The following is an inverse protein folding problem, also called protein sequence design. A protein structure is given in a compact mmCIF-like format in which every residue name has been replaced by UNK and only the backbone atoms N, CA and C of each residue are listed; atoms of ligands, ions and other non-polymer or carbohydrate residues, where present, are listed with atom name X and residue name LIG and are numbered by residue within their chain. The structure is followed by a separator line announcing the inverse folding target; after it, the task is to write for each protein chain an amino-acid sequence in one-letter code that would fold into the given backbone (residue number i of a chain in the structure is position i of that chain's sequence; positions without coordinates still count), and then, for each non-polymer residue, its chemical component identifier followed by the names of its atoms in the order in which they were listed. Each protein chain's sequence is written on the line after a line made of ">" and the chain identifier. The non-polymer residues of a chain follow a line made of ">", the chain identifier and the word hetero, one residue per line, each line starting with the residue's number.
data_IF_952907396966
#
_entry.id   IF_952907396966
#
_cell.length_a   1.000
_cell.length_b   1.000
_cell.length_c   1.000
_cell.angle_alpha   90.00
_cell.angle_beta   90.00
_cell.angle_gamma   90.00
#
_symmetry.space_group_name_H-M   'P 1'
#
loop_
_entity.id
_entity.type
_entity.pdbx_description
1 polymer ?
#
# COMPACT_ATOMS: atom_id res chain seq x y z
N UNK A 1 17.18 25.60 34.12
CA UNK A 1 18.31 24.86 33.49
C UNK A 1 18.11 22.99 33.25
N UNK A 2 18.06 22.06 34.93
CA UNK A 2 17.16 20.89 34.24
C UNK A 2 16.26 20.91 33.22
N UNK A 3 14.87 21.50 33.11
CA UNK A 3 13.84 21.46 32.64
C UNK A 3 13.83 21.95 30.89
N UNK A 4 15.03 22.82 30.65
CA UNK A 4 15.58 23.23 29.29
C UNK A 4 16.21 21.51 28.84
N UNK A 5 16.79 20.83 29.10
CA UNK A 5 17.67 19.79 29.24
C UNK A 5 16.80 18.90 28.59
N UNK A 6 15.37 18.35 29.80
CA UNK A 6 14.45 17.77 29.37
C UNK A 6 13.80 17.92 28.14
N UNK A 7 13.12 19.18 27.84
CA UNK A 7 12.82 19.93 26.69
C UNK A 7 13.95 19.67 25.73
N UNK A 8 14.94 19.97 25.49
CA UNK A 8 15.79 19.71 24.16
C UNK A 8 15.57 18.17 24.05
N UNK A 9 16.42 17.30 24.69
CA UNK A 9 15.85 15.82 24.38
C UNK A 9 15.12 15.25 23.92
N UNK A 10 13.77 15.58 24.79
CA UNK A 10 12.36 15.09 24.18
C UNK A 10 12.36 15.58 22.67
N UNK A 11 12.69 16.40 21.95
CA UNK A 11 12.39 17.68 20.60
C UNK A 11 13.67 16.55 19.91
N UNK A 12 14.66 16.36 20.30
CA UNK A 12 15.68 15.76 19.64
C UNK A 12 15.20 14.43 19.11
N UNK A 13 14.16 13.50 20.20
CA UNK A 13 14.15 12.59 19.98
C UNK A 13 12.81 11.99 19.23
N UNK A 14 12.04 13.34 19.39
CA UNK A 14 10.77 13.63 18.25
C UNK A 14 11.14 13.68 16.87
N UNK A 15 12.23 14.25 17.05
CA UNK A 15 12.87 14.52 15.11
C UNK A 15 13.54 14.07 14.83
N UNK A 16 14.49 13.04 15.22
CA UNK A 16 14.99 11.82 15.08
C UNK A 16 13.64 10.82 14.62
N UNK A 17 12.64 10.75 15.70
CA UNK A 17 11.84 9.69 15.08
C UNK A 17 11.50 9.80 13.94
N UNK A 18 10.78 10.88 14.01
CA UNK A 18 10.07 11.45 12.84
C UNK A 18 10.91 11.28 11.19
N UNK A 19 12.23 11.88 11.43
CA UNK A 19 12.66 11.69 10.37
C UNK A 19 13.72 9.59 10.07
N UNK A 20 13.19 9.00 10.73
CA UNK A 20 13.31 7.65 10.72
C UNK A 20 12.29 6.98 9.92
N UNK A 21 11.28 7.52 9.60
CA UNK A 21 9.80 7.28 8.54
C UNK A 21 9.93 7.96 7.16
N UNK A 22 10.71 8.48 7.22
CA UNK A 22 11.61 8.97 6.01
C UNK A 22 12.01 7.73 5.44
N UNK A 23 11.55 7.63 3.83
CA UNK A 23 12.06 6.23 3.04
C UNK A 23 11.81 4.79 4.21
N UNK A 24 10.54 4.65 4.30
CA UNK A 24 10.60 3.30 4.94
C UNK A 24 10.38 1.97 3.65
N UNK A 25 10.66 1.43 3.62
CA UNK A 25 10.21 -0.13 3.33
C UNK A 25 9.48 -0.80 3.88
N UNK A 26 8.66 -1.86 3.64
CA UNK A 26 8.05 -2.43 4.80
C UNK A 26 7.38 -3.72 4.08
N UNK A 27 7.62 -4.62 4.68
CA UNK A 27 6.72 -5.99 4.50
C UNK A 27 6.68 -6.91 5.38
N UNK A 28 5.37 -6.93 5.50
CA UNK A 28 4.56 -7.59 6.56
C UNK A 28 3.01 -8.25 6.21
N UNK A 29 2.52 -8.78 7.11
CA UNK A 29 0.76 -9.75 6.85
C UNK A 29 0.22 -8.63 7.88
N UNK A 30 -1.46 -9.30 7.71
CA UNK A 30 -2.43 -8.38 8.95
C UNK A 30 -2.11 -9.30 10.39
N UNK A 31 -0.93 -10.36 10.24
CA UNK A 31 -0.69 -10.52 11.81
C UNK A 31 0.16 -9.82 12.36
N UNK A 32 0.89 -8.91 11.81
CA UNK A 32 1.89 -7.37 12.18
C UNK A 32 0.87 -6.74 13.00
N UNK A 33 0.43 -6.62 13.59
CA UNK A 33 -0.68 -5.29 14.12
C UNK A 33 -0.16 -4.27 14.02
N UNK A 34 1.06 -3.88 14.43
CA UNK A 34 1.61 -2.47 14.32
C UNK A 34 1.63 -1.74 12.95
N UNK A 35 2.12 -2.83 12.12
CA UNK A 35 2.55 -2.23 10.89
C UNK A 35 1.13 -2.67 9.78
N UNK A 36 0.04 -3.34 10.22
CA UNK A 36 -1.17 -3.20 9.42
C UNK A 36 -1.75 -2.28 9.73
N UNK A 37 -1.82 -1.74 11.09
CA UNK A 37 -2.42 -0.31 11.64
C UNK A 37 -2.29 0.49 10.92
N UNK A 38 -0.63 1.31 10.93
CA UNK A 38 -0.40 2.24 11.12
C UNK A 38 0.47 2.68 9.16
N UNK A 39 0.42 1.60 8.66
CA UNK A 39 1.04 1.82 7.43
C UNK A 39 0.21 1.05 5.85
N UNK A 40 -0.99 0.48 6.70
CA UNK A 40 -1.65 -0.03 5.69
C UNK A 40 -2.85 0.36 4.95
N UNK A 41 -2.97 1.22 3.73
CA UNK A 41 -4.50 1.99 3.33
C UNK A 41 -5.48 1.27 3.16
N UNK A 42 -6.43 2.07 3.11
CA UNK A 42 -7.92 1.47 3.60
C UNK A 42 -8.37 0.89 2.39
N UNK A 43 -8.13 0.64 0.99
CA UNK A 43 -8.36 0.44 0.08
C UNK A 43 -7.79 -0.89 0.36
N UNK A 44 -6.59 -1.28 0.90
CA UNK A 44 -6.40 -2.96 1.22
C UNK A 44 -6.44 -3.48 2.61
N UNK A 45 -6.90 -2.52 3.69
CA UNK A 45 -7.67 -2.85 4.98
C UNK A 45 -8.89 -3.71 4.70
N UNK A 46 -9.85 -2.95 3.79
CA UNK A 46 -11.14 -3.82 3.14
C UNK A 46 -10.76 -4.89 2.33
N UNK A 47 -9.93 -4.95 1.65
CA UNK A 47 -10.22 -6.24 0.61
C UNK A 47 -10.47 -7.23 0.46
N UNK A 48 -10.95 -8.29 -0.25
CA UNK A 48 -11.40 -9.26 0.09
C UNK A 48 -10.07 -10.22 -0.12
N UNK A 49 -9.83 -11.30 0.53
CA UNK A 49 -8.50 -11.70 0.62
C UNK A 49 -9.12 -13.38 -0.22
N UNK A 50 -8.28 -13.47 -1.72
CA UNK A 50 -8.93 -14.05 -2.83
C UNK A 50 -7.57 -14.91 -2.28
N UNK A 51 -6.60 -14.73 -1.63
CA UNK A 51 -5.85 -16.20 -0.89
C UNK A 51 -5.40 -16.08 0.56
N UNK A 52 -4.98 -17.16 1.32
CA UNK A 52 -4.89 -16.87 2.73
C UNK A 52 -3.02 -16.28 2.39
N UNK A 53 -2.39 -16.84 1.14
CA UNK A 53 -0.73 -16.84 1.14
C UNK A 53 -0.81 -15.28 0.46
N UNK A 54 -0.75 -14.32 1.16
CA UNK A 54 -0.16 -12.98 0.97
C UNK A 54 0.65 -12.15 1.76
N UNK A 55 1.52 -11.47 0.78
CA UNK A 55 2.30 -10.59 1.64
C UNK A 55 1.70 -9.04 1.26
N UNK A 56 1.95 -7.98 2.49
CA UNK A 56 1.22 -6.25 2.12
C UNK A 56 3.40 -5.78 1.97
N UNK A 57 3.44 -4.60 1.08
CA UNK A 57 4.42 -3.68 0.93
C UNK A 57 4.05 -2.50 1.46
N UNK A 58 4.62 -1.35 1.96
CA UNK A 58 4.59 -0.16 2.00
C UNK A 58 5.69 0.53 1.61
N UNK A 59 5.90 1.22 0.54
CA UNK A 59 6.68 2.31 0.23
C UNK A 59 6.46 3.41 0.38
N UNK A 60 7.21 4.37 1.05
CA UNK A 60 7.04 5.52 1.73
C UNK A 60 8.69 5.93 1.01
N UNK A 61 8.60 6.73 -0.36
CA UNK A 61 9.95 7.21 -0.10
C UNK A 61 9.99 8.78 0.17
N UNK A 62 11.21 9.17 0.14
CA UNK A 62 11.76 10.56 0.51
C UNK A 62 11.31 11.78 -0.38
N UNK A 63 10.70 13.10 0.12
CA UNK A 63 10.33 14.07 -0.63
C UNK A 63 9.19 13.66 -1.82
N UNK A 64 8.91 13.64 -2.75
CA UNK A 64 8.03 14.51 -4.05
C UNK A 64 7.12 13.64 -4.47
N UNK A 65 7.94 12.04 -3.72
CA UNK A 65 7.42 10.43 -4.44
C UNK A 65 6.02 10.20 -4.22
N UNK A 66 5.34 9.61 -5.19
CA UNK A 66 4.39 8.73 -4.37
C UNK A 66 4.41 7.31 -3.84
N UNK A 67 3.27 7.61 -2.65
CA UNK A 67 3.56 6.24 -1.68
C UNK A 67 2.57 5.40 -2.02
N UNK A 68 3.46 4.04 -2.18
CA UNK A 68 2.54 2.48 -2.72
C UNK A 68 2.29 2.31 -1.39
N UNK A 69 1.29 1.43 -1.46
CA UNK A 69 1.21 -0.09 -0.53
C UNK A 69 0.27 -0.85 -1.59
N UNK A 70 0.95 -1.94 -1.41
CA UNK A 70 0.65 -3.27 -2.63
C UNK A 70 0.47 -4.73 -1.62
N UNK A 71 -0.52 -5.15 -2.16
CA UNK A 71 -0.53 -6.46 -2.01
C UNK A 71 -1.07 -7.69 -2.81
N UNK A 72 0.48 -8.87 -2.54
CA UNK A 72 0.67 -10.01 -3.65
C UNK A 72 0.14 -10.79 -3.13
N UNK A 73 -0.82 -11.24 -3.58
CA UNK A 73 -1.92 -12.90 -3.51
C UNK A 73 -0.98 -13.85 -4.35
N UNK A 74 -0.40 -15.07 -3.41
CA UNK A 74 -0.33 -16.24 -3.91
C UNK A 74 -1.36 -17.41 -4.44
N UNK A 75 -0.56 -18.19 -4.96
CA UNK A 75 -1.59 -19.62 -5.10
C UNK A 75 -2.65 -19.26 -5.80
N UNK A 76 -3.19 -18.15 -6.41
CA UNK A 76 -4.15 -17.62 -7.05
C UNK A 76 -5.00 -18.25 -8.11
N UNK A 77 -6.01 -18.39 -8.17
CA UNK A 77 -6.65 -19.03 -9.72
C UNK A 77 -6.81 -17.52 -10.12
N UNK A 78 -6.92 -17.92 -11.41
CA UNK A 78 -6.76 -16.38 -12.40
C UNK A 78 -8.60 -15.43 -12.42
N UNK A 79 -9.55 -16.82 -11.76
CA UNK A 79 -10.99 -15.93 -12.12
C UNK A 79 -11.01 -14.99 -10.73
N UNK A 80 -9.87 -15.27 -9.97
CA UNK A 80 -10.08 -14.12 -8.79
C UNK A 80 -9.69 -12.90 -9.29
N UNK A 81 -9.06 -12.68 -10.28
CA UNK A 81 -8.99 -11.11 -10.32
C UNK A 81 -10.64 -10.32 -10.92
N UNK A 82 -11.01 -11.07 -11.03
CA UNK A 82 -12.70 -10.13 -11.55
C UNK A 82 -13.39 -9.55 -10.03
N UNK A 83 -12.96 -10.57 -9.02
CA UNK A 83 -13.84 -10.25 -7.37
C UNK A 83 -12.88 -9.14 -6.87
N UNK A 84 -11.59 -8.84 -7.14
CA UNK A 84 -10.88 -7.47 -7.03
C UNK A 84 -11.26 -6.54 -7.79
N UNK A 85 -11.50 -6.96 -9.47
CA UNK A 85 -12.03 -5.34 -9.67
C UNK A 85 -13.20 -4.99 -9.33
N UNK A 86 -14.17 -5.63 -9.39
CA UNK A 86 -15.63 -5.96 -8.70
C UNK A 86 -15.19 -5.38 -7.36
N UNK A 87 -14.71 -5.41 -6.42
CA UNK A 87 -14.62 -4.42 -5.62
C UNK A 87 -13.62 -2.99 -5.69
N UNK A 88 -12.78 -2.35 -6.16
CA UNK A 88 -12.65 -1.71 -6.85
C UNK A 88 -13.36 -0.46 -7.22
N UNK A 89 -14.25 -1.10 -8.19
CA UNK A 89 -15.78 -0.76 -8.38
C UNK A 89 -17.18 -0.06 -8.17
N UNK A 90 -16.96 -1.16 -7.15
CA UNK A 90 -17.46 -0.58 -6.02
C UNK A 90 -17.68 0.32 -5.12
N UNK A 91 -16.20 0.72 -4.75
CA UNK A 91 -15.38 1.84 -3.90
C UNK A 91 -15.58 2.93 -4.56
N UNK A 92 -15.98 3.08 -6.15
CA UNK A 92 -16.50 4.24 -6.71
C UNK A 92 -15.10 4.59 -7.64
N UNK A 93 -14.29 3.96 -7.89
CA UNK A 93 -13.10 3.84 -8.59
C UNK A 93 -13.55 3.96 -10.46
N UNK A 94 -12.84 4.76 -11.07
CA UNK A 94 -13.10 4.99 -12.20
C UNK A 94 -11.93 4.11 -13.11
N UNK A 95 -12.44 3.36 -14.04
CA UNK A 95 -11.32 2.60 -15.05
C UNK A 95 -11.14 3.64 -15.91
N UNK A 96 -10.03 3.28 -16.48
CA UNK A 96 -9.09 4.03 -17.65
C UNK A 96 -8.15 3.24 -17.78
N UNK A 97 -7.59 3.68 -18.98
CA UNK A 97 -6.29 3.25 -20.03
C UNK A 97 -4.92 4.50 -19.64
N UNK A 98 -4.08 4.03 -19.12
CA UNK A 98 -2.84 4.28 -18.44
C UNK A 98 -1.92 4.00 -20.27
N UNK A 99 -1.45 5.45 -20.97
CA UNK A 99 -0.88 4.73 -22.35
C UNK A 99 0.32 4.82 -21.73
N UNK A 100 0.78 5.22 -21.05
CA UNK A 100 2.69 5.30 -20.53
C UNK A 100 3.08 4.53 -19.94
N UNK A 101 1.86 3.64 -19.67
CA UNK A 101 2.44 1.80 -18.46
C UNK A 101 1.81 0.87 -19.45
N UNK A 102 0.72 1.10 -20.30
CA UNK A 102 -0.14 0.13 -21.17
C UNK A 102 -0.83 -0.59 -20.63
N UNK A 103 -1.41 -0.02 -19.41
CA UNK A 103 -2.13 -0.96 -18.90
C UNK A 103 -3.27 -0.60 -18.44
N UNK A 104 -4.51 -1.17 -17.64
CA UNK A 104 -5.94 -0.92 -17.22
C UNK A 104 -5.93 -0.36 -16.13
N UNK A 105 -6.12 0.92 -15.22
CA UNK A 105 -5.64 1.03 -14.01
C UNK A 105 -7.29 1.88 -13.63
N UNK A 106 -7.48 2.18 -11.99
CA UNK A 106 -8.82 2.94 -11.66
C UNK A 106 -7.92 3.75 -10.77
N UNK A 107 -9.01 5.16 -11.24
CA UNK A 107 -8.93 6.37 -10.25
C UNK A 107 -9.69 6.58 -9.69
N UNK A 108 -9.45 7.24 -8.57
CA UNK A 108 -10.31 7.70 -7.76
C UNK A 108 -9.70 9.14 -6.63
N UNK A 109 -9.85 10.64 -7.53
CA UNK A 109 -8.96 11.90 -6.43
C UNK A 109 -8.13 11.53 -7.02
N UNK A 110 -6.42 11.81 -5.83
CA UNK A 110 -5.35 11.39 -5.97
C UNK A 110 -4.83 9.59 -5.69
N UNK A 111 -5.77 8.81 -5.71
CA UNK A 111 -5.19 7.57 -5.64
C UNK A 111 -5.65 6.82 -6.95
N UNK A 112 -4.38 5.77 -7.20
CA UNK A 112 -4.61 4.72 -8.57
C UNK A 112 -4.57 4.03 -8.07
N UNK A 113 -5.29 3.06 -8.32
CA UNK A 113 -5.09 1.27 -8.40
C UNK A 113 -4.61 0.54 -9.64
N UNK A 114 -3.70 -0.66 -9.90
CA UNK A 114 -3.47 -1.25 -10.75
C UNK A 114 -3.77 -3.07 -10.35
N UNK A 115 -4.42 -3.47 -11.18
CA UNK A 115 -4.36 -4.73 -10.92
C UNK A 115 -3.61 -5.67 -11.73
N UNK A 116 -2.91 -6.30 -11.33
CA UNK A 116 -1.68 -7.10 -12.45
C UNK A 116 -2.14 -9.07 -11.80
N UNK A 117 -1.62 -9.22 -13.14
CA UNK A 117 -2.04 -10.50 -12.79
C UNK A 117 -0.99 -11.72 -13.70
N UNK A 118 -0.01 -12.73 -12.97
CA UNK A 118 1.07 -13.29 -13.31
C UNK A 118 0.68 -14.71 -13.00
N UNK A 119 0.14 -15.32 -14.23
CA UNK A 119 -0.43 -16.61 -14.63
C UNK A 119 0.28 -17.69 -14.71
N UNK A 120 1.96 -17.11 -14.52
CA UNK A 120 2.91 -18.56 -14.72
C UNK A 120 3.08 -18.64 -13.52
N UNK A 121 3.16 -17.69 -12.31
CA UNK A 121 3.51 -17.90 -11.25
C UNK A 121 2.14 -17.69 -10.30
N UNK A 122 1.05 -17.95 -10.83
CA UNK A 122 -0.03 -18.01 -10.06
C UNK A 122 -0.05 -16.87 -8.54
N UNK A 123 -0.08 -15.62 -8.58
CA UNK A 123 -0.03 -14.85 -8.19
C UNK A 123 -0.96 -13.29 -9.04
N UNK A 124 -1.65 -12.58 -8.21
CA UNK A 124 -1.90 -11.61 -8.21
C UNK A 124 -1.62 -9.75 -7.01
N UNK A 125 -1.46 -9.10 -8.22
CA UNK A 125 -0.62 -7.52 -7.42
C UNK A 125 -2.25 -7.21 -7.39
N UNK A 126 -2.39 -6.36 -6.38
CA UNK A 126 -3.08 -4.85 -5.92
C UNK A 126 -2.17 -4.02 -5.82
N UNK A 127 -1.81 -3.38 -6.44
CA UNK A 127 -1.36 -2.12 -6.11
C UNK A 127 -2.26 -0.69 -6.07
N UNK A 128 -1.82 0.27 -4.62
CA UNK A 128 -2.22 1.38 -4.77
C UNK A 128 -1.59 2.63 -4.65
N UNK A 129 -1.34 3.54 -5.72
CA UNK A 129 -0.58 4.81 -5.12
C UNK A 129 -1.54 5.78 -4.73
N UNK A 130 -0.31 6.43 -4.01
CA UNK A 130 -1.45 7.65 -3.58
C UNK A 130 -0.17 8.93 -3.97
N UNK A 131 -0.74 9.68 -4.71
CA UNK A 131 0.45 10.93 -4.58
C UNK A 131 0.21 12.31 -4.34
#
# INVERSE_FOLDING_TARGET
>A
MRIIVVISIIIGCTIIFIGSFANVNLEYTKKNFIYYNLFTFDEIKNIPLISDNYIIYYNSPDGSSTMTNDIVFSNVNQDKKEELINYVENMGFQKYYDEYWGDERWRKGDVTINIKQNDNEHTILFLVEQS
#
